data_IF_774281224676
#
_entry.id   IF_774281224676
#
_cell.length_a   1.000
_cell.length_b   1.000
_cell.length_c   1.000
_cell.angle_alpha   90.00
_cell.angle_beta   90.00
_cell.angle_gamma   90.00
#
_symmetry.space_group_name_H-M   'P 1'
#
loop_
_entity.id
_entity.type
_entity.pdbx_description
1 polymer ?
#
# COMPACT_ATOMS: atom_id res chain seq x y z
N UNK A 1 18.34 2.30 8.45
CA UNK A 1 18.18 1.13 7.73
C UNK A 1 18.90 1.17 6.00
N UNK A 2 19.42 0.31 6.18
CA UNK A 2 20.34 0.06 4.34
C UNK A 2 18.76 1.03 3.27
N UNK A 3 18.96 0.95 2.11
CA UNK A 3 17.76 1.77 1.58
C UNK A 3 17.50 0.83 0.79
N UNK A 4 15.94 0.47 0.90
CA UNK A 4 15.57 -0.38 0.32
C UNK A 4 15.38 -0.05 -1.35
N UNK A 5 16.17 -1.15 -1.92
CA UNK A 5 16.31 -1.37 -3.34
C UNK A 5 15.36 -2.17 -4.02
N UNK A 6 14.69 -2.17 -5.37
CA UNK A 6 13.95 -3.17 -6.29
C UNK A 6 14.37 -4.09 -6.37
N UNK A 7 15.70 -3.85 -6.92
CA UNK A 7 16.49 -4.90 -7.15
C UNK A 7 16.63 -6.15 -6.24
N UNK A 8 16.35 -6.04 -4.86
CA UNK A 8 15.97 -6.74 -3.85
C UNK A 8 15.23 -7.38 -3.65
N UNK A 9 14.08 -7.00 -5.13
CA UNK A 9 12.90 -7.80 -4.81
C UNK A 9 12.46 -9.24 -5.06
N UNK A 10 12.45 -10.43 -4.21
CA UNK A 10 12.39 -11.56 -4.84
C UNK A 10 11.71 -12.18 -5.52
N UNK A 11 10.68 -11.67 -6.22
CA UNK A 11 9.06 -11.25 -6.64
C UNK A 11 9.24 -11.15 -7.61
N UNK A 12 9.37 -11.50 -8.63
CA UNK A 12 9.80 -11.13 -10.49
C UNK A 12 8.41 -10.27 -11.20
N UNK A 13 6.92 -10.56 -10.19
CA UNK A 13 6.13 -9.54 -11.20
C UNK A 13 5.75 -8.73 -10.46
N UNK A 14 6.35 -8.88 -8.86
CA UNK A 14 6.09 -7.35 -7.61
C UNK A 14 7.06 -6.53 -8.12
N UNK A 15 8.35 -7.28 -8.40
CA UNK A 15 9.41 -6.44 -8.85
C UNK A 15 10.05 -5.59 -10.26
N UNK A 16 8.64 -6.45 -11.30
CA UNK A 16 8.56 -5.47 -12.62
C UNK A 16 7.23 -4.57 -12.26
N UNK A 17 6.49 -4.56 -11.55
CA UNK A 17 5.11 -3.35 -11.06
C UNK A 17 5.96 -2.48 -10.10
N UNK A 18 7.10 -2.63 -9.62
CA UNK A 18 7.90 -1.59 -8.72
C UNK A 18 9.00 -0.73 -9.90
N UNK A 19 9.63 -1.34 -11.07
CA UNK A 19 10.28 -0.72 -11.93
C UNK A 19 9.47 -0.24 -12.51
N UNK A 20 8.21 -0.46 -13.07
CA UNK A 20 7.15 0.57 -13.93
C UNK A 20 6.90 1.80 -12.94
N UNK A 21 6.48 1.67 -11.82
CA UNK A 21 6.54 2.33 -10.56
C UNK A 21 7.60 3.73 -11.09
N UNK A 22 8.90 3.40 -10.78
CA UNK A 22 10.46 3.91 -11.07
C UNK A 22 10.62 4.77 -12.25
N UNK A 23 9.95 4.02 -13.55
CA UNK A 23 9.83 4.86 -14.76
C UNK A 23 8.51 5.38 -14.99
N UNK A 24 8.05 5.33 -14.01
CA UNK A 24 6.86 6.53 -14.23
C UNK A 24 6.80 7.69 -13.68
N UNK A 25 7.79 7.62 -12.65
CA UNK A 25 7.79 8.66 -11.57
C UNK A 25 9.54 9.48 -12.58
N UNK A 26 9.89 8.93 -13.57
CA UNK A 26 11.25 9.21 -14.53
C UNK A 26 10.23 10.17 -15.22
N UNK A 27 9.13 9.82 -15.64
CA UNK A 27 8.64 10.45 -16.58
C UNK A 27 7.47 11.50 -16.66
N UNK A 28 7.26 11.78 -14.96
CA UNK A 28 6.40 12.80 -14.95
C UNK A 28 4.81 12.10 -14.77
N UNK A 29 4.83 10.43 -14.76
CA UNK A 29 3.51 10.52 -14.91
C UNK A 29 2.93 9.55 -13.41
N UNK A 30 2.73 10.04 -12.35
CA UNK A 30 2.29 10.02 -10.99
C UNK A 30 1.35 9.30 -10.91
N UNK A 31 0.42 8.94 -11.75
CA UNK A 31 -1.02 8.61 -11.96
C UNK A 31 -0.43 6.51 -12.01
N UNK A 32 0.26 6.70 -13.13
CA UNK A 32 0.73 5.40 -13.90
C UNK A 32 1.66 4.50 -12.63
N UNK A 33 2.36 5.63 -11.97
CA UNK A 33 3.33 4.70 -10.70
C UNK A 33 2.52 4.80 -9.43
N UNK A 34 1.29 5.54 -9.07
CA UNK A 34 0.27 4.54 -8.16
C UNK A 34 -0.21 3.89 -8.40
N UNK A 35 -0.92 3.58 -9.96
CA UNK A 35 -1.40 2.56 -10.66
C UNK A 35 -0.60 1.12 -10.25
N UNK A 36 0.68 1.26 -10.68
CA UNK A 36 2.11 0.40 -10.73
C UNK A 36 2.19 -0.23 -9.25
N UNK A 37 2.57 0.47 -7.98
CA UNK A 37 2.54 0.24 -6.52
C UNK A 37 1.37 -0.46 -6.46
N UNK A 38 -0.34 0.03 -6.79
CA UNK A 38 -1.91 -0.72 -6.12
C UNK A 38 -1.61 -2.06 -6.92
N UNK A 39 -1.15 -2.33 -7.66
CA UNK A 39 -1.01 -3.56 -8.78
C UNK A 39 0.12 -4.51 -7.50
N UNK A 40 1.50 -3.77 -7.36
CA UNK A 40 2.08 -4.88 -6.49
C UNK A 40 1.45 -4.90 -5.15
N UNK A 41 0.90 -4.17 -4.33
CA UNK A 41 -0.02 -4.54 -3.72
C UNK A 41 -0.94 -5.32 -3.61
N UNK A 42 -1.97 -5.19 -4.68
CA UNK A 42 -3.26 -6.04 -4.29
C UNK A 42 -2.32 -7.26 -4.87
N UNK A 43 -0.96 -7.69 -5.87
CA UNK A 43 -0.43 -8.78 -5.74
C UNK A 43 0.05 -9.34 -4.66
N UNK A 44 0.43 -8.77 -3.78
CA UNK A 44 0.72 -9.19 -2.14
C UNK A 44 -0.14 -9.67 -1.83
N UNK A 45 -1.50 -9.21 -1.42
CA UNK A 45 -3.02 -9.75 -0.53
C UNK A 45 -3.48 -10.71 -1.58
N UNK A 46 -3.39 -10.92 -2.76
CA UNK A 46 -3.67 -11.94 -3.38
C UNK A 46 -2.52 -13.86 -3.05
N UNK A 47 -1.83 -13.11 -2.85
CA UNK A 47 -0.28 -14.46 -2.90
C UNK A 47 -0.63 -14.73 -1.54
N UNK A 48 -0.13 -13.84 -0.62
CA UNK A 48 -0.19 -13.99 0.87
C UNK A 48 -1.28 -13.56 1.41
N UNK A 49 -2.10 -14.61 1.95
CA UNK A 49 -3.24 -14.89 2.86
C UNK A 49 -2.99 -13.84 4.15
N UNK A 50 -1.82 -14.26 4.95
CA UNK A 50 -1.92 -13.74 6.12
C UNK A 50 -1.33 -12.50 6.35
N UNK A 51 -1.01 -11.90 5.10
CA UNK A 51 -1.32 -10.13 4.97
C UNK A 51 -2.73 -9.69 4.63
N UNK A 52 -3.18 -10.44 4.25
CA UNK A 52 -5.08 -10.03 3.90
C UNK A 52 -5.81 -10.19 5.49
N UNK A 53 -5.33 -11.59 5.75
CA UNK A 53 -6.16 -11.44 7.15
C UNK A 53 -5.54 -10.79 8.36
N UNK A 54 -4.24 -9.95 8.13
CA UNK A 54 -4.20 -9.49 9.18
C UNK A 54 -4.45 -7.75 8.55
N UNK A 55 -4.33 -7.67 7.45
CA UNK A 55 -5.01 -6.30 6.75
C UNK A 55 -6.47 -6.14 7.59
N UNK A 56 -7.13 -7.05 7.20
CA UNK A 56 -8.93 -7.49 7.38
C UNK A 56 -8.88 -7.10 9.01
N UNK A 57 -8.02 -7.86 10.15
CA UNK A 57 -8.02 -7.67 11.35
C UNK A 57 -8.13 -5.98 11.92
N UNK A 58 -6.78 -5.53 10.98
CA UNK A 58 -7.05 -4.53 11.61
C UNK A 58 -7.95 -3.45 11.37
N UNK A 59 -8.71 -3.55 9.77
CA UNK A 59 -9.84 -2.60 9.25
C UNK A 59 -10.47 -3.49 10.25
N UNK A 60 -11.33 -4.34 10.61
CA UNK A 60 -12.07 -4.96 11.69
C UNK A 60 -12.39 -3.68 13.09
N UNK A 61 -10.85 -3.45 13.24
CA UNK A 61 -10.36 -3.07 14.68
C UNK A 61 -12.01 -1.55 15.31
N UNK A 62 -12.12 -1.51 15.93
CA UNK A 62 -13.21 -0.62 16.02
C UNK A 62 -13.01 1.00 15.97
N UNK A 63 -11.88 1.35 16.73
CA UNK A 63 -11.00 2.45 16.71
C UNK A 63 -10.32 2.92 15.10
N UNK A 64 -10.01 1.68 14.36
CA UNK A 64 -9.73 2.13 13.00
C UNK A 64 -10.84 2.93 11.99
N UNK A 65 -11.87 1.47 12.46
CA UNK A 65 -12.94 1.79 11.81
C UNK A 65 -13.90 3.14 11.45
N UNK A 66 -13.90 3.45 12.99
CA UNK A 66 -14.59 4.64 13.61
C UNK A 66 -13.46 5.52 12.41
N UNK A 67 -12.23 5.76 12.99
CA UNK A 67 -11.38 6.81 12.27
C UNK A 67 -11.14 6.79 11.27
N UNK A 68 -11.42 5.96 10.45
CA UNK A 68 -11.69 5.51 8.68
C UNK A 68 -12.92 6.26 8.38
N UNK A 69 -13.86 5.94 9.00
CA UNK A 69 -15.38 6.87 8.75
C UNK A 69 -15.34 7.79 9.07
N UNK A 70 -14.69 8.52 10.09
CA UNK A 70 -14.76 9.89 10.81
C UNK A 70 -13.33 10.65 9.35
N UNK A 71 -12.50 10.40 9.13
CA UNK A 71 -11.45 10.42 8.21
C UNK A 71 -10.25 11.29 9.31
N UNK A 72 -10.44 11.07 10.52
CA UNK A 72 -9.34 10.84 11.16
C UNK A 72 -8.57 10.46 11.08
N UNK A 73 -8.76 8.61 10.39
CA UNK A 73 -7.21 8.15 10.13
C UNK A 73 -7.44 8.17 8.30
N UNK A 74 -6.07 8.34 8.15
CA UNK A 74 -5.74 8.17 6.77
C UNK A 74 -4.89 6.91 6.71
N UNK A 75 -3.78 6.65 7.23
CA UNK A 75 -3.10 5.42 7.40
C UNK A 75 -2.93 4.57 8.09
N UNK A 76 -3.31 3.30 8.44
CA UNK A 76 -3.32 1.99 9.43
C UNK A 76 -2.39 1.10 8.78
N UNK A 77 -1.65 0.11 9.72
CA UNK A 77 -0.66 -0.55 9.09
C UNK A 77 -1.15 -1.73 8.27
N UNK A 78 -0.39 -2.02 7.21
CA UNK A 78 -0.73 -2.83 6.20
C UNK A 78 -1.71 -2.16 5.28
N UNK A 79 -2.17 -0.96 5.63
CA UNK A 79 -3.33 -0.45 4.75
C UNK A 79 -2.84 0.52 3.98
N UNK A 80 -3.36 0.06 2.51
CA UNK A 80 -3.21 0.80 1.50
C UNK A 80 -3.23 3.06 2.19
N UNK A 81 -2.59 3.48 1.90
CA UNK A 81 -2.76 4.84 2.40
C UNK A 81 -4.04 5.57 1.42
N UNK A 82 -4.80 6.84 2.02
CA UNK A 82 -5.79 7.26 1.79
C UNK A 82 -5.64 8.55 1.10
N UNK A 83 -4.73 8.74 0.71
CA UNK A 83 -4.07 9.93 -0.06
C UNK A 83 -5.09 10.41 -1.37
N UNK A 84 -5.09 9.39 -1.98
CA UNK A 84 -6.06 9.30 -3.67
C UNK A 84 -6.49 8.28 -3.65
N UNK A 85 -6.73 7.48 -3.30
CA UNK A 85 -7.27 6.04 -3.18
C UNK A 85 -7.25 5.38 -1.84
N UNK A 86 -7.70 4.04 -2.14
CA UNK A 86 -8.77 3.80 -1.34
C UNK A 86 -8.72 1.98 -1.45
N UNK A 87 -8.68 1.35 -0.69
CA UNK A 87 -8.32 -0.26 -0.60
C UNK A 87 -9.84 -0.59 -0.80
N UNK A 88 -10.34 -1.62 -0.99
CA UNK A 88 -11.59 -2.44 -0.77
C UNK A 88 -11.22 -3.67 -0.50
N UNK A 89 -12.07 -4.45 0.36
CA UNK A 89 -12.37 -5.43 0.98
C UNK A 89 -13.19 -6.49 0.93
N UNK A 90 -14.39 -6.03 0.64
CA UNK A 90 -15.86 -6.31 0.77
C UNK A 90 -16.11 -7.06 -0.48
N UNK A 91 -14.43 -7.36 -1.69
CA UNK A 91 -15.22 -7.93 -2.29
C UNK A 91 -14.00 -9.40 -2.81
N UNK A 92 -14.94 -10.09 -3.64
CA UNK A 92 -13.85 -11.84 -3.46
C UNK A 92 -12.59 -11.64 -3.65
N UNK A 93 -12.04 -10.28 -4.37
CA UNK A 93 -10.81 -10.04 -5.06
C UNK A 93 -11.11 -8.39 -3.97
N UNK A 94 -9.51 -8.18 -3.66
CA UNK A 94 -8.89 -6.69 -2.68
C UNK A 94 -9.07 -6.15 -4.01
N UNK A 95 -9.29 -4.97 -4.25
CA UNK A 95 -9.19 -3.88 -4.89
C UNK A 95 -8.70 -2.32 -4.80
N UNK A 96 -8.05 -1.69 -5.39
CA UNK A 96 -7.81 -0.05 -5.24
C UNK A 96 -8.46 0.86 -6.03
N UNK A 97 -9.52 1.58 -5.30
CA UNK A 97 -10.25 2.39 -6.13
C UNK A 97 -9.46 3.60 -5.39
N UNK A 98 -9.41 4.79 -7.24
CA UNK A 98 -9.02 6.14 -7.04
C UNK A 98 -9.98 6.89 -7.19
N UNK A 99 -10.03 8.24 -6.13
CA UNK A 99 -11.01 9.06 -5.68
C UNK A 99 -11.09 9.90 -6.84
N UNK A 100 -9.43 10.27 -7.11
CA UNK A 100 -9.11 11.40 -7.93
C UNK A 100 -8.52 11.07 -9.14
N UNK A 101 -8.30 12.27 -10.10
CA UNK A 101 -7.38 11.73 -11.69
C UNK A 101 -6.17 12.25 -11.63
N UNK A 102 -5.61 13.03 -11.11
CA UNK A 102 -4.33 13.22 -10.98
C UNK A 102 -4.04 13.23 -9.57
N UNK A 103 -2.60 12.56 -9.55
CA UNK A 103 -1.90 12.58 -8.26
C UNK A 103 -0.27 13.00 -8.19
N UNK A 104 -0.03 14.14 -6.88
CA UNK A 104 1.01 14.56 -6.96
C UNK A 104 2.18 13.58 -6.90
N UNK A 105 3.43 14.48 -7.04
CA UNK A 105 4.57 13.77 -6.82
C UNK A 105 4.57 13.38 -5.48
N UNK A 106 4.59 13.63 -4.38
CA UNK A 106 4.69 13.79 -3.06
C UNK A 106 3.73 12.37 -2.56
N UNK A 107 2.23 12.50 -3.21
CA UNK A 107 1.84 11.37 -3.02
C UNK A 107 2.27 9.95 -3.92
N UNK A 108 2.60 10.12 -4.86
CA UNK A 108 3.51 8.94 -5.63
C UNK A 108 4.49 8.54 -4.49
N UNK A 109 5.69 9.28 -4.49
CA UNK A 109 6.58 9.00 -3.51
C UNK A 109 5.95 8.39 -2.35
N UNK A 110 5.42 8.92 -1.53
CA UNK A 110 4.16 7.84 -0.07
C UNK A 110 3.94 6.73 -0.34
N UNK A 111 3.42 6.17 -1.68
CA UNK A 111 2.82 5.11 -2.31
C UNK A 111 4.12 4.15 -2.68
N UNK A 112 5.13 4.76 -3.12
CA UNK A 112 5.68 3.94 -3.62
C UNK A 112 6.83 3.10 -2.46
N UNK A 113 7.13 4.47 -1.65
CA UNK A 113 7.50 4.38 -0.38
C UNK A 113 6.65 3.14 1.24
N UNK A 114 5.91 3.46 1.05
CA UNK A 114 4.62 2.39 1.63
C UNK A 114 5.02 0.91 0.80
N UNK A 115 4.69 0.94 -0.28
CA UNK A 115 4.61 -0.30 -1.38
C UNK A 115 5.74 -1.19 -0.74
N UNK A 116 6.72 -0.33 -1.25
CA UNK A 116 8.54 -1.08 -0.90
C UNK A 116 8.16 -1.32 0.60
N UNK A 117 7.95 -0.22 1.53
CA UNK A 117 8.21 -1.30 3.25
C UNK A 117 7.56 -2.61 2.98
N UNK A 118 5.80 -2.39 2.97
CA UNK A 118 5.33 -3.58 2.61
C UNK A 118 6.18 -4.84 1.69
N UNK A 119 6.56 -4.70 0.89
CA UNK A 119 7.19 -6.31 -0.03
C UNK A 119 8.27 -6.04 0.83
N UNK A 120 9.36 -5.93 1.56
CA UNK A 120 10.11 -6.19 2.22
C UNK A 120 9.77 -7.03 3.81
N UNK A 121 8.90 -6.25 4.13
CA UNK A 121 8.20 -6.94 5.41
C UNK A 121 7.50 -8.12 5.11
N UNK A 122 6.97 -8.96 4.19
CA UNK A 122 6.57 -9.78 3.55
C UNK A 122 7.65 -10.48 3.11
N UNK A 123 8.19 -10.29 2.03
CA UNK A 123 9.64 -10.71 2.21
C UNK A 123 10.51 -11.74 3.02
N UNK A 124 10.48 -10.71 4.04
CA UNK A 124 11.54 -10.93 5.55
C UNK A 124 10.42 -11.84 6.54
N UNK A 125 9.26 -11.98 6.50
CA UNK A 125 8.35 -12.46 7.41
C UNK A 125 8.34 -11.60 8.44
N UNK A 126 8.43 -10.48 8.72
CA UNK A 126 8.46 -9.24 9.15
C UNK A 126 7.42 -8.52 9.66
N UNK A 127 6.38 -8.43 9.03
CA UNK A 127 4.75 -8.09 8.88
C UNK A 127 4.12 -7.93 10.09
N UNK A 128 4.32 -6.81 11.34
CA UNK A 128 3.99 -6.58 12.46
C UNK A 128 2.46 -6.26 12.48
N UNK A 129 1.43 -6.42 13.02
CA UNK A 129 -0.03 -6.56 13.15
C UNK A 129 -0.27 -5.88 14.26
N UNK A 130 0.53 -4.58 14.33
CA UNK A 130 -0.18 -3.82 15.45
C UNK A 130 -1.08 -2.50 15.67
N UNK A 131 -2.23 -2.22 16.05
CA UNK A 131 -3.10 -1.49 15.88
C UNK A 131 -2.84 -0.06 16.56
N UNK A 132 -1.77 -0.42 17.46
CA UNK A 132 -1.10 1.10 18.33
C UNK A 132 -0.31 1.78 16.80
N UNK A 133 0.35 1.20 15.95
CA UNK A 133 1.10 2.11 15.07
C UNK A 133 0.11 3.09 13.76
N UNK A 134 -1.43 3.20 14.61
CA UNK A 134 -1.99 4.04 13.36
C UNK A 134 -1.47 5.72 13.75
N UNK A 135 -1.88 6.11 12.73
CA UNK A 135 -1.36 7.61 12.42
C UNK A 135 -2.79 8.67 11.86
N UNK A 136 -2.68 9.40 13.02
CA UNK A 136 -4.29 10.10 12.75
C UNK A 136 -3.41 11.08 11.40
N UNK A 137 -4.18 11.74 10.16
CA UNK A 137 -3.62 12.61 9.71
C UNK A 137 -3.53 13.97 9.94
N UNK A 138 -1.98 14.42 10.42
CA UNK A 138 -2.40 15.69 9.92
C UNK A 138 -1.02 16.22 8.53
#
# INVERSE_FOLDING_TARGET
>A
MPALSISDIQNDTVRKHMENCETSLDKDDFNEAVRSCADAYIYILNEFPAVRDALQAILDNEIVKEGLSTGSIRNAPLMWPRYGAKINLDTDKPEVTFDRRHMSFVEAINYQEFTLALIFDVQNDDFEVDPSKVRSGI
#
